data_IF_352760310470
#
_entry.id   IF_352760310470
#
_cell.length_a   1.000
_cell.length_b   1.000
_cell.length_c   1.000
_cell.angle_alpha   90.00
_cell.angle_beta   90.00
_cell.angle_gamma   90.00
#
_symmetry.space_group_name_H-M   'P 1'
#
loop_
_entity.id
_entity.type
_entity.pdbx_description
1 polymer ?
#
# COMPACT_ATOMS: atom_id res chain seq x y z
N UNK A 1 -23.18 -28.25 38.05
CA UNK A 1 -23.88 -29.31 37.02
C UNK A 1 -24.52 -29.04 36.77
N UNK A 2 -24.47 -28.81 35.44
CA UNK A 2 -25.49 -29.12 34.30
C UNK A 2 -25.05 -28.83 32.95
N UNK A 3 -24.30 -29.75 31.90
CA UNK A 3 -23.75 -29.50 30.95
C UNK A 3 -24.61 -29.17 29.63
N UNK A 4 -24.24 -27.75 29.14
CA UNK A 4 -24.80 -27.17 27.61
C UNK A 4 -24.98 -28.13 26.79
N UNK A 5 -25.84 -28.77 25.82
CA UNK A 5 -25.11 -29.53 24.31
C UNK A 5 -25.33 -28.54 23.72
N UNK A 6 -24.63 -29.23 22.25
CA UNK A 6 -24.66 -28.50 21.14
C UNK A 6 -25.19 -27.80 20.41
N UNK A 7 -25.74 -26.90 19.74
CA UNK A 7 -26.65 -26.63 19.23
C UNK A 7 -27.18 -27.32 17.82
N UNK A 8 -28.31 -28.17 17.62
CA UNK A 8 -27.98 -28.79 15.97
C UNK A 8 -29.18 -27.78 15.36
N UNK A 9 -29.00 -28.34 14.12
CA UNK A 9 -29.02 -27.37 12.97
C UNK A 9 -30.81 -27.66 12.59
N UNK A 10 -31.06 -27.15 13.50
CA UNK A 10 -32.91 -27.63 12.60
C UNK A 10 -34.01 -27.05 13.49
N UNK A 11 -33.78 -25.46 13.70
CA UNK A 11 -34.86 -24.45 14.09
C UNK A 11 -34.34 -22.73 13.96
N UNK A 12 -34.48 -22.14 12.56
CA UNK A 12 -34.60 -21.16 12.71
C UNK A 12 -33.77 -19.96 13.38
N UNK A 13 -32.64 -20.49 13.01
CA UNK A 13 -31.40 -19.08 13.66
C UNK A 13 -31.23 -18.49 12.12
N UNK A 14 -32.05 -16.85 12.15
CA UNK A 14 -31.72 -16.33 11.02
C UNK A 14 -30.20 -15.86 11.64
N UNK A 15 -29.61 -15.80 10.25
CA UNK A 15 -28.21 -15.31 10.66
C UNK A 15 -28.38 -14.23 10.19
N UNK A 16 -28.13 -13.19 10.71
CA UNK A 16 -28.11 -11.86 10.60
C UNK A 16 -27.25 -11.62 8.72
N UNK A 17 -28.08 -10.90 7.86
CA UNK A 17 -27.71 -10.31 6.66
C UNK A 17 -26.16 -10.29 6.79
N UNK A 18 -25.83 -10.10 6.48
CA UNK A 18 -24.64 -9.38 5.77
C UNK A 18 -24.43 -8.05 5.50
N UNK A 19 -25.33 -7.28 6.22
CA UNK A 19 -24.67 -5.71 5.69
C UNK A 19 -23.25 -5.31 6.64
N UNK A 20 -22.60 -4.66 5.49
CA UNK A 20 -21.13 -4.12 5.24
C UNK A 20 -20.73 -4.21 7.04
N UNK A 21 -19.66 -4.92 7.48
CA UNK A 21 -19.28 -4.64 8.98
C UNK A 21 -18.45 -3.85 8.59
N UNK A 22 -18.47 -2.71 9.55
CA UNK A 22 -17.59 -1.27 9.68
C UNK A 22 -15.89 -1.93 9.80
N UNK A 23 -15.00 -1.32 9.99
CA UNK A 23 -13.94 -1.53 10.59
C UNK A 23 -13.77 -1.09 11.67
N UNK A 24 -14.85 -0.65 12.67
CA UNK A 24 -14.85 -0.48 13.90
C UNK A 24 -15.52 -2.16 14.46
N UNK A 25 -16.93 -2.49 13.85
CA UNK A 25 -16.84 -4.07 14.34
C UNK A 25 -15.76 -5.35 14.21
N UNK A 26 -15.04 -4.66 12.92
CA UNK A 26 -13.79 -5.85 12.85
C UNK A 26 -12.76 -5.86 14.25
N UNK A 27 -12.67 -4.44 14.46
CA UNK A 27 -11.43 -4.47 16.08
C UNK A 27 -12.17 -4.98 17.11
N UNK A 28 -13.67 -4.45 17.10
CA UNK A 28 -14.44 -5.61 18.19
C UNK A 28 -14.51 -6.87 18.42
N UNK A 29 -14.65 -7.63 17.29
CA UNK A 29 -14.51 -9.10 16.92
C UNK A 29 -13.21 -9.97 17.55
N UNK A 30 -12.60 -8.20 16.59
CA UNK A 30 -10.45 -9.30 16.92
C UNK A 30 -9.85 -9.11 18.33
N UNK A 31 -10.69 -8.05 18.97
CA UNK A 31 -10.36 -7.81 20.36
C UNK A 31 -10.92 -8.95 21.42
N UNK A 32 -12.03 -9.05 20.79
CA UNK A 32 -12.48 -10.17 21.54
C UNK A 32 -12.48 -11.69 21.65
N UNK A 33 -12.19 -12.00 20.24
CA UNK A 33 -11.36 -13.00 20.30
C UNK A 33 -9.79 -13.06 20.71
N UNK A 34 -9.29 -12.03 20.49
CA UNK A 34 -7.92 -11.99 21.66
C UNK A 34 -8.08 -12.29 23.14
N UNK A 35 -9.23 -11.55 23.16
CA UNK A 35 -9.53 -11.77 24.93
C UNK A 35 -10.14 -13.47 25.21
N UNK A 36 -10.59 -13.93 24.49
CA UNK A 36 -10.64 -15.32 24.51
C UNK A 36 -9.54 -16.72 24.38
N UNK A 37 -8.79 -16.08 23.59
CA UNK A 37 -7.78 -16.64 23.85
C UNK A 37 -7.11 -16.25 24.61
N UNK A 38 -6.33 -15.60 25.02
CA UNK A 38 -6.39 -15.21 26.49
C UNK A 38 -6.69 -16.26 27.71
N UNK A 39 -8.07 -16.74 27.86
CA UNK A 39 -8.31 -17.42 28.57
C UNK A 39 -8.45 -18.78 28.57
N UNK A 40 -8.00 -19.72 27.77
CA UNK A 40 -7.88 -20.72 27.40
C UNK A 40 -7.01 -21.42 26.13
N UNK A 41 -5.93 -21.83 26.73
CA UNK A 41 -5.82 -22.99 25.86
C UNK A 41 -4.37 -22.56 24.37
N UNK A 42 -2.94 -23.28 25.28
CA UNK A 42 -2.28 -23.46 23.81
C UNK A 42 -2.00 -22.65 22.80
N UNK A 43 -0.48 -22.07 22.85
CA UNK A 43 0.84 -21.40 22.04
C UNK A 43 0.50 -20.84 20.86
N UNK A 44 -0.40 -20.53 20.33
CA UNK A 44 -0.53 -19.91 19.21
C UNK A 44 -0.50 -18.68 19.59
N UNK A 45 0.78 -17.72 18.96
CA UNK A 45 0.60 -16.21 18.97
C UNK A 45 -0.91 -15.65 18.39
N UNK A 46 -0.55 -14.38 19.17
CA UNK A 46 -2.27 -13.52 18.34
C UNK A 46 -1.72 -13.46 16.73
N UNK A 47 -0.61 -13.49 16.15
CA UNK A 47 -0.18 -13.37 15.20
C UNK A 47 -0.94 -14.72 14.15
N UNK A 48 -0.80 -15.55 14.53
CA UNK A 48 -0.91 -17.45 14.00
C UNK A 48 -2.11 -17.13 13.83
N UNK A 49 -2.72 -17.07 14.80
CA UNK A 49 -4.24 -17.13 15.12
C UNK A 49 -4.91 -16.25 14.41
N UNK A 50 -4.64 -14.92 13.98
CA UNK A 50 -5.53 -14.11 13.35
C UNK A 50 -4.99 -14.32 11.90
N UNK A 51 -3.87 -14.82 11.38
CA UNK A 51 -3.70 -15.53 10.36
C UNK A 51 -4.22 -16.58 9.64
N UNK A 52 -4.52 -17.46 10.15
CA UNK A 52 -5.12 -18.97 10.16
C UNK A 52 -6.68 -18.56 10.19
N UNK A 53 -7.12 -17.00 10.43
CA UNK A 53 -8.71 -17.30 9.97
C UNK A 53 -8.68 -16.15 9.04
N UNK A 54 -7.83 -15.91 8.08
CA UNK A 54 -7.76 -15.44 7.01
C UNK A 54 -7.95 -16.23 5.69
N UNK A 55 -8.64 -16.05 4.82
CA UNK A 55 -9.01 -16.99 3.62
C UNK A 55 -8.50 -15.92 2.49
N UNK A 56 -7.90 -16.31 1.33
CA UNK A 56 -7.99 -15.62 0.21
C UNK A 56 -8.93 -15.54 -0.14
N UNK A 57 -9.37 -14.58 -0.77
CA UNK A 57 -10.45 -14.21 -1.91
C UNK A 57 -10.44 -14.86 -3.21
N UNK A 58 -11.36 -15.65 -3.17
CA UNK A 58 -11.60 -16.09 -4.47
C UNK A 58 -11.59 -15.13 -5.48
N UNK A 59 -11.53 -16.22 -6.93
CA UNK A 59 -11.34 -15.37 -7.85
C UNK A 59 -12.71 -14.78 -8.27
N UNK A 60 -13.91 -15.02 -7.57
CA UNK A 60 -15.44 -14.54 -8.44
C UNK A 60 -14.96 -13.10 -6.88
N UNK A 61 -14.84 -13.41 -6.00
CA UNK A 61 -15.12 -12.27 -5.06
C UNK A 61 -14.22 -10.58 -5.52
N UNK A 62 -12.80 -11.37 -5.75
CA UNK A 62 -12.02 -10.43 -6.04
C UNK A 62 -13.29 -9.42 -7.64
N UNK A 63 -13.61 -9.81 -8.47
CA UNK A 63 -14.13 -9.66 -9.38
C UNK A 63 -15.41 -9.02 -8.83
N UNK A 64 -16.47 -9.04 -7.91
CA UNK A 64 -17.26 -8.41 -7.17
C UNK A 64 -16.73 -7.03 -6.43
N UNK A 65 -15.54 -7.39 -5.83
CA UNK A 65 -14.99 -6.24 -5.45
C UNK A 65 -14.10 -4.91 -6.45
N UNK A 66 -13.70 -5.32 -6.97
CA UNK A 66 -13.03 -4.62 -8.62
C UNK A 66 -14.23 -4.53 -9.39
N UNK A 67 -15.54 -4.48 -9.61
CA UNK A 67 -17.09 -3.90 -9.66
C UNK A 67 -17.27 -2.83 -8.86
N UNK A 68 -17.46 -3.49 -7.38
CA UNK A 68 -17.79 -2.21 -6.36
C UNK A 68 -16.88 -1.01 -6.52
N UNK A 69 -15.34 -1.02 -6.76
CA UNK A 69 -14.56 -0.17 -6.86
C UNK A 69 -14.41 0.95 -8.00
N UNK A 70 -15.05 0.18 -8.84
CA UNK A 70 -15.32 1.07 -10.35
C UNK A 70 -16.48 2.04 -10.49
N UNK A 71 -17.81 1.28 -9.76
CA UNK A 71 -18.72 1.91 -9.32
C UNK A 71 -18.26 3.27 -8.35
N UNK A 72 -17.89 3.10 -7.35
CA UNK A 72 -17.32 3.72 -6.27
C UNK A 72 -16.51 5.03 -6.80
N UNK A 73 -15.71 4.42 -7.83
CA UNK A 73 -14.85 5.53 -8.20
C UNK A 73 -15.78 6.48 -9.50
N UNK A 74 -15.94 6.00 -10.18
CA UNK A 74 -17.08 6.60 -11.43
C UNK A 74 -18.36 7.73 -10.18
N UNK A 75 -18.57 7.07 -9.74
CA UNK A 75 -19.62 8.46 -8.45
C UNK A 75 -18.66 9.32 -7.62
N UNK A 76 -17.36 8.99 -6.86
CA UNK A 76 -16.65 9.76 -6.61
C UNK A 76 -16.08 10.83 -7.22
N UNK A 77 -15.86 10.34 -8.53
CA UNK A 77 -14.72 11.43 -9.81
C UNK A 77 -15.28 11.36 -10.81
N UNK A 78 -16.76 10.83 -10.99
CA UNK A 78 -17.31 11.49 -12.52
C UNK A 78 -16.74 10.46 -14.10
N UNK A 79 -15.27 9.98 -13.46
CA UNK A 79 -14.91 9.44 -14.60
C UNK A 79 -14.60 7.95 -14.46
N UNK A 80 -14.80 7.54 -15.65
CA UNK A 80 -14.90 5.78 -15.69
C UNK A 80 -12.79 5.48 -15.51
N UNK A 81 -13.15 4.55 -14.07
CA UNK A 81 -11.80 4.22 -13.93
C UNK A 81 -12.16 2.70 -13.93
N UNK A 82 -10.92 2.31 -14.44
CA UNK A 82 -10.77 0.54 -14.69
C UNK A 82 -9.94 -0.03 -14.17
N UNK A 83 -10.21 -1.08 -13.40
CA UNK A 83 -9.42 -1.67 -11.95
C UNK A 83 -8.97 -2.71 -12.34
N UNK A 84 -7.50 -2.97 -12.94
CA UNK A 84 -7.16 -4.84 -13.22
C UNK A 84 -6.88 -5.33 -12.22
N UNK A 85 -6.88 -6.68 -12.25
CA UNK A 85 -5.84 -7.27 -11.31
C UNK A 85 -4.78 -8.24 -12.30
N UNK A 86 -3.82 -7.83 -13.17
CA UNK A 86 -3.23 -8.70 -13.60
C UNK A 86 -1.94 -9.28 -12.34
N UNK A 87 -1.80 -10.41 -12.52
CA UNK A 87 -0.58 -11.53 -11.97
C UNK A 87 0.45 -10.95 -12.13
N UNK A 88 1.04 -11.24 -10.88
CA UNK A 88 2.94 -11.55 -11.29
C UNK A 88 3.19 -11.89 -12.16
N UNK A 89 4.25 -10.84 -13.13
CA UNK A 89 4.70 -11.71 -14.31
C UNK A 89 5.97 -12.63 -13.53
N UNK A 90 5.23 -14.06 -14.21
CA UNK A 90 6.51 -15.68 -13.94
C UNK A 90 7.62 -14.89 -14.57
N UNK A 91 8.76 -15.88 -13.69
CA UNK A 91 10.03 -15.66 -13.66
C UNK A 91 10.76 -14.43 -13.81
N UNK A 92 10.08 -13.47 -13.70
CA UNK A 92 10.68 -12.18 -13.58
C UNK A 92 11.17 -11.30 -12.14
N UNK A 93 11.80 -10.70 -11.88
CA UNK A 93 12.25 -10.12 -10.41
C UNK A 93 12.73 -8.56 -11.05
N UNK A 94 11.94 -7.88 -10.41
CA UNK A 94 11.88 -6.35 -10.51
C UNK A 94 12.51 -5.95 -9.69
N UNK A 95 13.84 -5.15 -9.94
CA UNK A 95 14.75 -3.90 -9.67
C UNK A 95 14.53 -2.86 -9.56
N UNK A 96 15.65 -2.21 -8.90
CA UNK A 96 15.12 -0.71 -9.06
C UNK A 96 16.95 -0.35 -9.22
N UNK A 97 17.38 0.86 -10.20
CA UNK A 97 18.57 1.24 -10.68
C UNK A 97 18.75 2.67 -10.39
N UNK A 98 19.68 3.43 -9.48
CA UNK A 98 19.62 4.66 -9.25
C UNK A 98 20.98 5.16 -9.66
N UNK A 99 21.57 5.94 -10.81
CA UNK A 99 22.96 6.72 -10.95
C UNK A 99 22.47 7.96 -9.79
N UNK A 100 22.90 8.18 -9.28
CA UNK A 100 22.74 9.43 -8.14
C UNK A 100 23.90 10.06 -8.81
N UNK A 101 24.78 9.91 -10.14
CA UNK A 101 25.88 10.75 -10.03
C UNK A 101 25.04 11.70 -11.49
N UNK A 102 24.01 11.20 -11.63
CA UNK A 102 23.42 11.89 -12.45
C UNK A 102 21.98 12.59 -12.10
N UNK A 103 21.80 12.25 -10.97
CA UNK A 103 20.66 13.12 -10.24
C UNK A 103 20.85 14.21 -9.65
N UNK A 104 20.36 15.68 -10.54
CA UNK A 104 20.04 17.08 -10.51
C UNK A 104 19.05 17.68 -9.16
N UNK A 105 18.28 16.70 -8.52
CA UNK A 105 17.52 17.08 -7.75
C UNK A 105 16.01 17.63 -8.08
N UNK A 106 15.71 17.68 -9.24
CA UNK A 106 14.67 18.16 -9.86
C UNK A 106 13.68 18.29 -9.62
N UNK A 107 13.21 16.80 -8.94
CA UNK A 107 11.96 16.27 -8.59
C UNK A 107 10.98 15.60 -9.65
N UNK A 108 11.40 15.71 -11.01
CA UNK A 108 10.23 15.64 -12.16
C UNK A 108 9.89 14.14 -11.68
N UNK A 109 10.75 12.99 -10.86
CA UNK A 109 10.49 11.75 -10.45
C UNK A 109 9.61 11.81 -9.56
N UNK A 110 9.22 12.39 -8.79
CA UNK A 110 8.24 13.22 -7.64
C UNK A 110 6.98 13.19 -8.61
N UNK A 111 6.80 14.24 -9.20
CA UNK A 111 5.60 14.68 -9.82
C UNK A 111 5.59 13.64 -10.61
N UNK A 112 6.02 12.90 -11.70
CA UNK A 112 5.57 11.49 -12.56
C UNK A 112 5.07 10.56 -11.67
N UNK A 113 5.60 10.00 -10.62
CA UNK A 113 5.07 9.16 -9.71
C UNK A 113 3.48 9.57 -9.32
N UNK A 114 3.64 10.32 -8.12
CA UNK A 114 2.31 11.26 -8.01
C UNK A 114 1.40 11.08 -8.97
N UNK A 115 1.94 11.45 -10.09
CA UNK A 115 0.40 11.57 -11.60
C UNK A 115 -0.11 10.35 -11.57
N UNK A 116 1.07 9.17 -11.87
CA UNK A 116 1.06 7.59 -12.55
C UNK A 116 0.02 7.11 -11.42
N UNK A 117 0.36 7.17 -9.74
CA UNK A 117 -0.26 6.39 -9.45
C UNK A 117 -1.30 7.04 -7.93
N UNK A 118 -1.98 8.04 -8.80
CA UNK A 118 -3.01 8.41 -8.23
C UNK A 118 -3.08 8.80 -6.50
N UNK A 119 -1.85 9.53 -6.19
CA UNK A 119 -1.31 10.08 -4.83
C UNK A 119 -2.41 11.26 -4.74
N UNK A 120 -2.68 11.72 -3.15
CA UNK A 120 -3.56 12.33 -2.99
C UNK A 120 -2.80 13.58 -3.13
N UNK A 121 -3.47 14.76 -3.58
CA UNK A 121 -2.89 16.22 -3.81
C UNK A 121 -2.73 16.98 -2.27
N UNK A 122 -3.99 16.64 -1.67
CA UNK A 122 -4.39 17.21 -0.29
C UNK A 122 -5.28 16.50 0.76
N UNK A 123 -4.32 15.87 1.86
CA UNK A 123 -3.10 16.18 2.00
C UNK A 123 -1.95 15.50 1.34
N UNK A 124 -1.29 16.39 1.12
CA UNK A 124 -0.03 15.60 -0.05
C UNK A 124 0.78 14.92 0.31
N UNK A 125 0.48 13.52 -0.68
CA UNK A 125 1.51 11.86 -0.16
C UNK A 125 2.34 11.88 -1.68
N UNK A 126 3.57 12.00 -0.86
CA UNK A 126 4.91 11.67 -1.82
C UNK A 126 5.66 9.94 -1.43
N UNK A 127 5.21 9.16 -2.92
CA UNK A 127 6.60 7.86 -2.37
C UNK A 127 7.41 8.06 -2.93
N UNK A 128 8.08 8.97 -3.01
CA UNK A 128 9.64 9.72 -3.78
C UNK A 128 9.80 10.62 -2.92
N UNK A 129 10.85 10.62 -2.11
CA UNK A 129 11.73 11.31 -1.38
C UNK A 129 13.01 12.24 -2.72
N UNK A 130 13.20 13.28 -2.64
CA UNK A 130 14.25 13.30 -2.99
C UNK A 130 15.29 14.17 -1.81
N UNK A 131 16.21 13.69 -1.41
CA UNK A 131 17.04 14.03 0.16
C UNK A 131 18.34 15.31 -0.70
N UNK A 132 18.29 16.60 -0.45
CA UNK A 132 19.65 16.91 -1.21
C UNK A 132 20.42 16.75 0.27
N UNK A 133 21.68 16.76 -0.31
CA UNK A 133 22.91 16.32 0.97
C UNK A 133 23.69 17.19 0.26
N UNK A 134 24.97 17.39 1.53
CA UNK A 134 26.25 17.75 1.27
C UNK A 134 27.23 16.95 0.79
N UNK A 135 27.99 17.11 -0.59
CA UNK A 135 28.86 16.40 -0.13
C UNK A 135 30.00 16.03 0.59
N UNK A 136 30.22 17.22 0.76
CA UNK A 136 31.76 17.52 2.33
C UNK A 136 30.97 16.33 3.30
N UNK A 137 29.69 16.04 3.58
CA UNK A 137 29.22 15.44 5.21
C UNK A 137 28.90 13.93 4.39
N UNK A 138 28.55 13.52 3.28
CA UNK A 138 28.31 12.63 2.67
C UNK A 138 27.07 12.11 2.46
N UNK A 139 26.78 11.08 3.21
CA UNK A 139 25.15 10.62 3.39
C UNK A 139 24.63 10.65 4.60
N UNK A 140 24.61 11.87 4.59
CA UNK A 140 23.72 12.16 6.34
C UNK A 140 22.73 12.63 6.24
N UNK A 141 22.02 11.99 6.76
CA UNK A 141 20.23 11.88 6.71
C UNK A 141 19.91 12.98 8.27
N UNK A 142 20.39 13.32 8.68
CA UNK A 142 20.26 14.29 9.84
C UNK A 142 20.07 15.85 8.91
N UNK A 143 21.03 15.90 8.40
CA UNK A 143 21.09 17.13 7.70
C UNK A 143 20.68 17.23 6.57
N UNK A 144 19.97 15.93 6.09
CA UNK A 144 19.25 15.94 4.62
C UNK A 144 17.74 16.75 4.16
N UNK A 145 18.21 17.76 3.43
CA UNK A 145 16.80 18.45 3.38
C UNK A 145 15.97 17.86 2.17
N UNK A 146 14.76 17.25 2.16
CA UNK A 146 13.57 17.36 1.43
C UNK A 146 13.02 17.93 0.96
N UNK A 147 12.81 19.52 1.23
CA UNK A 147 12.38 20.36 0.73
C UNK A 147 12.69 21.73 0.11
N UNK A 148 14.01 21.48 -0.70
CA UNK A 148 14.35 22.40 -1.33
C UNK A 148 14.11 23.20 -2.43
N UNK A 149 14.42 24.02 -2.87
CA UNK A 149 13.69 24.79 -3.66
C UNK A 149 13.89 24.26 -5.37
N UNK A 150 13.15 23.46 -5.99
CA UNK A 150 13.62 23.18 -7.15
C UNK A 150 13.97 23.69 -8.30
N UNK A 151 13.46 24.66 -8.18
CA UNK A 151 14.02 25.99 -9.45
C UNK A 151 15.24 25.81 -8.99
N UNK A 152 16.17 25.99 -7.75
CA UNK A 152 17.40 26.22 -7.52
C UNK A 152 18.40 25.48 -7.73
N UNK A 153 18.16 23.89 -8.80
CA UNK A 153 18.93 23.38 -8.64
C UNK A 153 19.79 22.86 -9.90
N UNK A 154 20.67 22.11 -10.07
CA UNK A 154 21.88 21.57 -8.84
C UNK A 154 22.47 22.88 -7.87
N UNK A 155 22.62 22.67 -6.47
CA UNK A 155 23.46 23.16 -6.23
C UNK A 155 24.66 22.77 -5.72
N UNK A 156 25.97 24.03 -6.04
CA UNK A 156 27.07 23.62 -6.09
C UNK A 156 27.69 23.13 -4.49
N UNK A 157 28.76 22.19 -4.84
CA UNK A 157 28.71 21.21 -3.30
C UNK A 157 27.44 20.44 -3.03
N UNK A 158 26.19 20.55 -3.70
CA UNK A 158 25.58 18.84 -3.46
C UNK A 158 25.19 17.96 -4.23
N UNK A 159 24.63 17.01 -3.30
CA UNK A 159 24.39 16.12 -4.10
C UNK A 159 22.85 15.30 -3.85
N UNK A 160 22.28 14.64 -4.88
CA UNK A 160 20.45 14.70 -5.01
C UNK A 160 19.95 12.98 -4.46
N UNK A 161 19.62 12.77 -3.64
CA UNK A 161 19.05 11.34 -3.53
C UNK A 161 18.16 10.85 -3.36
N UNK A 162 17.18 10.19 -4.52
CA UNK A 162 15.79 10.35 -4.40
C UNK A 162 15.98 8.40 -3.84
N UNK A 163 14.88 8.71 -2.88
CA UNK A 163 14.97 7.35 -1.80
C UNK A 163 12.97 7.01 -1.83
N UNK A 164 12.76 5.65 -2.53
CA UNK A 164 11.28 5.08 -2.16
C UNK A 164 11.77 3.73 -1.70
N UNK A 165 10.50 3.05 -1.48
CA UNK A 165 10.46 1.77 -1.52
C UNK A 165 11.15 0.84 -2.43
N UNK A 166 12.22 0.21 -1.68
CA UNK A 166 13.46 -0.72 -1.71
C UNK A 166 12.74 -1.78 -2.54
N UNK A 167 11.65 -2.63 -2.42
CA UNK A 167 11.18 -3.73 -2.70
C UNK A 167 11.97 -4.91 -2.29
N UNK A 168 12.23 -4.73 -1.05
CA UNK A 168 12.78 -5.96 0.14
C UNK A 168 13.25 -7.34 -0.21
N UNK A 169 14.00 -7.82 -0.77
CA UNK A 169 14.12 -9.43 -0.72
C UNK A 169 13.52 -10.22 0.60
N UNK A 170 13.65 -9.61 1.97
CA UNK A 170 13.43 -9.92 3.33
C UNK A 170 12.55 -8.58 3.83
N UNK A 171 10.98 -8.05 3.65
CA UNK A 171 10.83 -6.61 3.78
C UNK A 171 10.18 -7.13 5.41
N UNK A 172 11.24 -6.02 6.48
CA UNK A 172 10.89 -5.98 7.54
C UNK A 172 8.86 -6.04 7.80
N UNK A 173 8.47 -4.88 6.83
CA UNK A 173 7.07 -3.89 6.37
C UNK A 173 6.23 -5.44 6.81
N UNK A 174 6.62 -6.28 5.64
CA UNK A 174 5.75 -7.74 5.87
C UNK A 174 5.63 -8.36 7.57
N UNK A 175 6.77 -8.55 7.91
CA UNK A 175 6.77 -9.03 9.00
C UNK A 175 6.16 -8.78 10.09
N UNK A 176 5.54 -7.47 10.37
CA UNK A 176 5.23 -6.81 11.63
C UNK A 176 3.63 -6.63 10.98
N UNK A 177 3.20 -7.05 10.19
CA UNK A 177 1.90 -6.95 9.69
C UNK A 177 0.73 -7.65 10.47
N UNK A 178 -0.01 -7.11 11.79
CA UNK A 178 -0.83 -8.22 11.88
C UNK A 178 -1.76 -9.23 10.91
N UNK A 179 -2.38 -8.10 10.29
CA UNK A 179 -3.34 -8.50 9.83
C UNK A 179 -2.94 -9.32 7.87
N UNK A 180 -1.54 -9.25 7.57
CA UNK A 180 -1.26 -10.10 6.66
C UNK A 180 -1.49 -9.27 5.40
N UNK A 181 -2.12 -7.89 5.57
CA UNK A 181 -2.63 -7.20 4.44
C UNK A 181 -1.30 -6.51 3.70
N UNK A 182 0.05 -6.72 3.90
CA UNK A 182 0.86 -6.16 2.70
C UNK A 182 2.00 -7.81 2.81
N UNK A 183 2.27 -8.28 1.49
CA UNK A 183 3.10 -9.25 0.87
C UNK A 183 4.08 -9.03 -0.15
N UNK A 184 5.58 -10.01 -0.20
CA UNK A 184 6.06 -9.99 -1.42
C UNK A 184 5.12 -10.63 -2.31
N UNK A 185 5.64 -10.68 -3.79
CA UNK A 185 4.80 -11.26 -5.12
C UNK A 185 5.98 -12.20 -5.13
N UNK A 186 5.79 -12.89 -6.35
CA UNK A 186 6.42 -14.08 -6.88
C UNK A 186 7.43 -13.08 -7.85
N UNK A 187 7.25 -11.86 -8.42
CA UNK A 187 7.68 -10.97 -9.20
C UNK A 187 8.39 -9.71 -8.43
N UNK A 188 8.77 -10.12 -7.16
CA UNK A 188 9.44 -9.49 -6.40
C UNK A 188 8.88 -8.10 -5.65
N UNK A 189 7.87 -7.70 -6.14
CA UNK A 189 6.99 -6.62 -5.63
C UNK A 189 6.31 -6.61 -4.36
N UNK A 190 6.94 -5.73 -3.68
CA UNK A 190 5.66 -6.44 -2.18
C UNK A 190 4.47 -4.95 -2.15
N UNK A 191 3.54 -5.53 -2.12
CA UNK A 191 1.84 -4.79 -2.36
C UNK A 191 1.99 -4.62 -1.36
N UNK A 192 0.33 -4.18 -1.08
CA UNK A 192 -0.76 -3.97 0.32
C UNK A 192 -1.89 -4.02 -0.32
N UNK A 193 -2.72 -4.79 -0.04
CA UNK A 193 -3.96 -4.65 -0.08
C UNK A 193 -4.73 -3.41 1.08
N UNK A 194 -5.18 -2.54 0.23
CA UNK A 194 -5.93 -1.23 1.12
C UNK A 194 -6.82 -1.83 1.33
N UNK A 195 -8.26 -2.97 0.84
CA UNK A 195 -9.40 -3.17 1.68
C UNK A 195 -9.17 -4.02 3.02
N UNK A 196 -7.63 -4.08 3.54
CA UNK A 196 -7.52 -5.27 4.16
C UNK A 196 -6.69 -4.76 5.16
N UNK A 197 -6.09 -3.39 4.77
CA UNK A 197 -5.43 -2.68 5.77
C UNK A 197 -5.98 -2.21 6.92
N UNK A 198 -5.44 -2.25 7.95
CA UNK A 198 -6.16 -1.76 9.06
C UNK A 198 -5.41 -0.45 9.39
N UNK A 199 -4.33 0.00 8.59
CA UNK A 199 -3.82 1.18 9.54
C UNK A 199 -3.01 1.33 10.71
N UNK A 200 -2.76 0.19 11.23
CA UNK A 200 -1.95 -0.05 12.52
C UNK A 200 -0.75 0.84 12.31
N UNK A 201 0.35 1.29 10.89
CA UNK A 201 1.16 1.71 10.86
C UNK A 201 2.75 1.46 11.47
N UNK A 202 2.53 -0.07 11.49
CA UNK A 202 3.81 -0.79 12.34
C UNK A 202 4.37 -0.80 11.32
N UNK A 203 3.65 -1.53 9.72
CA UNK A 203 4.86 -1.31 8.57
C UNK A 203 5.37 -0.06 8.36
N UNK A 204 5.23 1.54 8.61
CA UNK A 204 6.26 2.60 8.63
C UNK A 204 7.03 2.87 9.62
N UNK A 205 7.15 2.12 11.03
CA UNK A 205 8.05 2.23 11.50
C UNK A 205 9.36 1.16 11.59
N UNK A 206 8.80 0.11 11.24
CA UNK A 206 9.90 -1.06 10.64
C UNK A 206 10.91 -0.72 9.14
N UNK A 207 9.78 0.53 8.39
CA UNK A 207 10.50 0.56 7.57
C UNK A 207 11.95 1.64 7.45
N UNK A 208 13.01 1.20 7.65
CA UNK A 208 14.36 1.89 7.46
C UNK A 208 14.69 2.87 6.76
N UNK A 209 13.69 2.99 5.60
CA UNK A 209 14.00 3.90 4.41
C UNK A 209 12.61 5.23 4.57
N UNK A 210 12.19 4.94 5.38
CA UNK A 210 10.54 5.81 5.34
C UNK A 210 10.16 5.88 4.56
N UNK A 211 9.76 4.66 3.41
CA UNK A 211 9.28 4.50 2.54
C UNK A 211 7.74 3.52 2.40
N UNK A 212 7.13 4.48 3.44
CA UNK A 212 5.90 4.06 3.65
C UNK A 212 4.85 5.12 4.18
N UNK A 213 3.57 5.42 3.66
CA UNK A 213 2.91 6.61 3.76
C UNK A 213 1.07 6.38 4.14
N UNK A 214 0.43 7.15 5.37
CA UNK A 214 -0.14 6.87 5.71
C UNK A 214 -1.24 7.90 5.33
N UNK A 215 -2.40 7.94 4.92
CA UNK A 215 -3.47 8.33 4.65
C UNK A 215 -4.36 8.99 5.63
N UNK A 216 -3.94 9.92 6.39
CA UNK A 216 -4.69 10.78 8.11
C UNK A 216 -5.48 11.40 7.42
N UNK A 217 -5.49 12.26 6.33
CA UNK A 217 -7.11 12.40 5.28
C UNK A 217 -7.81 11.97 4.58
N UNK A 218 -8.96 12.12 3.75
CA UNK A 218 -9.18 12.03 3.00
C UNK A 218 -8.56 12.03 1.81
N UNK A 219 -8.09 11.37 0.71
CA UNK A 219 -7.31 11.67 -0.10
C UNK A 219 -8.21 12.54 -1.71
N UNK A 220 -7.12 13.97 -1.70
CA UNK A 220 -8.20 14.70 -2.84
C UNK A 220 -7.54 14.50 -4.10
N UNK A 221 -8.27 13.90 -4.84
CA UNK A 221 -7.57 14.13 -6.73
C UNK A 221 -8.35 14.39 -7.35
N UNK A 222 -8.25 15.76 -8.22
CA UNK A 222 -9.60 16.16 -9.28
C UNK A 222 -9.25 15.63 -10.54
N UNK A 223 -10.90 15.40 -10.60
CA UNK A 223 -11.22 14.56 -11.76
C UNK A 223 -10.27 14.17 -13.06
N UNK A 224 -9.71 15.55 -13.74
CA UNK A 224 -8.92 15.88 -14.22
C UNK A 224 -7.33 14.62 -14.48
N UNK A 225 -7.24 14.64 -13.32
CA UNK A 225 -5.84 14.29 -13.15
C UNK A 225 -6.00 12.44 -12.37
N UNK A 226 -7.37 12.17 -12.36
CA UNK A 226 -7.16 10.76 -11.79
C UNK A 226 -7.33 9.95 -13.31
N UNK A 227 -5.65 8.67 -12.87
CA UNK A 227 -5.52 8.07 -14.16
C UNK A 227 -6.11 6.72 -14.07
N UNK A 228 -6.98 6.66 -15.21
CA UNK A 228 -8.20 5.82 -15.44
C UNK A 228 -8.10 4.80 -15.15
N UNK A 229 -6.40 4.27 -15.95
CA UNK A 229 -6.02 2.60 -16.00
C UNK A 229 -5.23 2.42 -14.69
N UNK A 230 -5.92 1.65 -13.76
CA UNK A 230 -5.29 1.54 -12.01
C UNK A 230 -5.76 -0.11 -11.63
N UNK A 231 -4.37 -1.02 -11.37
CA UNK A 231 -4.37 -1.80 -10.76
C UNK A 231 -5.03 -2.38 -9.34
N UNK A 232 -6.40 -3.44 -9.13
CA UNK A 232 -5.90 -3.50 -7.95
C UNK A 232 -5.31 -3.45 -6.34
N UNK A 233 -4.45 -3.61 -6.54
CA UNK A 233 -3.52 -3.58 -5.25
C UNK A 233 -2.02 -2.57 -5.67
N UNK A 234 -2.10 -1.51 -6.73
CA UNK A 234 -1.35 -0.50 -7.57
C UNK A 234 -1.70 0.89 -6.78
N UNK A 235 -2.05 1.60 -8.32
CA UNK A 235 -2.50 3.12 -8.40
C UNK A 235 -3.67 3.36 -8.30
N UNK A 236 -4.44 1.85 -7.70
CA UNK A 236 -6.20 2.59 -7.48
C UNK A 236 -5.98 3.68 -6.73
N UNK A 237 -6.96 4.81 -6.91
CA UNK A 237 -6.90 6.08 -5.50
C UNK A 237 -7.29 4.90 -4.39
N UNK A 238 -6.88 5.62 -3.03
CA UNK A 238 -6.85 4.97 -1.68
C UNK A 238 -7.48 5.51 -0.94
N UNK A 239 -8.14 4.53 0.13
CA UNK A 239 -9.46 5.97 1.19
C UNK A 239 -8.29 6.05 2.69
N UNK A 240 -8.82 6.60 2.92
CA UNK A 240 -8.35 7.45 4.07
C UNK A 240 -8.18 6.01 5.16
N UNK A 241 -6.79 6.67 6.09
CA UNK A 241 -6.72 5.16 7.14
C UNK A 241 -5.98 3.91 6.64
N UNK A 242 -5.35 3.96 5.21
CA UNK A 242 -4.46 2.81 5.18
C UNK A 242 -3.27 3.69 5.05
N UNK A 243 -2.24 2.49 4.99
CA UNK A 243 -0.83 2.85 4.67
C UNK A 243 -0.16 2.25 2.94
N UNK A 244 0.18 3.11 2.06
CA UNK A 244 0.67 2.87 0.52
C UNK A 244 1.93 3.44 0.50
N UNK A 245 2.67 3.00 -0.51
CA UNK A 245 4.05 3.29 -1.08
C UNK A 245 4.48 2.96 -2.25
N UNK A 246 5.06 2.66 -2.71
CA UNK A 246 5.65 2.67 -4.14
C UNK A 246 5.38 0.96 -4.37
N UNK A 247 4.46 0.95 -5.53
CA UNK A 247 4.04 -0.93 -6.15
C UNK A 247 4.67 -0.80 -7.33
N UNK A 248 5.78 -0.15 -7.76
CA UNK A 248 6.55 -0.23 -9.09
C UNK A 248 5.60 -0.43 -10.48
N UNK A 249 4.79 0.60 -10.02
CA UNK A 249 3.70 0.98 -11.23
C UNK A 249 3.17 -0.40 -12.03
N UNK A 250 2.72 -1.28 -11.21
CA UNK A 250 2.39 -3.19 -11.20
C UNK A 250 1.09 -2.46 -12.34
N UNK A 251 0.13 -1.61 -12.24
CA UNK A 251 -0.67 -1.23 -13.35
C UNK A 251 -0.18 -0.82 -14.91
N UNK A 252 1.32 -0.73 -14.96
CA UNK A 252 2.19 -0.64 -16.09
C UNK A 252 2.58 -1.63 -16.44
N UNK A 253 3.75 -2.48 -15.55
CA UNK A 253 4.90 -3.38 -15.64
C UNK A 253 4.03 -4.99 -15.93
N UNK A 254 3.61 -5.13 -15.41
CA UNK A 254 2.11 -6.53 -15.67
C UNK A 254 1.52 -6.44 -16.48
N UNK A 255 1.49 -5.42 -17.59
CA UNK A 255 1.09 -5.21 -19.10
C UNK A 255 2.00 -5.12 -19.69
N UNK A 256 3.62 -5.16 -19.65
CA UNK A 256 4.72 -5.29 -19.93
C UNK A 256 5.29 -3.49 -20.61
N UNK A 257 4.71 -2.75 -19.68
CA UNK A 257 4.79 -1.80 -19.99
C UNK A 257 5.82 -0.77 -19.10
N UNK A 258 7.15 0.19 -19.21
CA UNK A 258 7.73 0.77 -18.80
C UNK A 258 6.83 1.47 -17.44
N UNK A 259 7.82 1.32 -16.46
CA UNK A 259 7.46 2.22 -15.11
C UNK A 259 7.10 3.19 -15.32
N UNK A 260 6.50 4.57 -14.88
CA UNK A 260 6.64 6.12 -15.01
C UNK A 260 7.88 6.77 -15.27
N UNK A 261 9.05 6.03 -14.19
CA UNK A 261 9.91 6.97 -13.50
C UNK A 261 10.79 6.91 -14.85
N UNK A 262 11.13 5.11 -15.57
CA UNK A 262 11.75 5.48 -17.26
C UNK A 262 11.45 5.89 -17.95
N UNK A 263 10.31 6.22 -18.44
CA UNK A 263 9.67 7.44 -19.59
C UNK A 263 9.96 8.33 -19.26
N UNK A 264 10.67 9.08 -18.06
CA UNK A 264 11.35 10.59 -17.75
C UNK A 264 12.72 10.73 -18.48
N UNK A 265 13.54 9.86 -18.78
CA UNK A 265 15.11 9.60 -19.13
C UNK A 265 14.93 8.81 -20.29
N UNK A 266 13.90 8.52 -21.02
CA UNK A 266 13.63 8.10 -22.22
C UNK A 266 13.14 9.44 -23.23
#
# INVERSE_FOLDING_TARGET
MTAQEPCQPSSGCQCPSTEEGSRREFLGVAVAAVAAALTGCEKLSAEEFLQDKFTELSKDDVQKVIARLEKEYKEKYGKEVKVGNAPPVPGTIFGYALDLSRCIGCRRCVHACVKENNQSREPEIQWIKVLELEKEEGVNLQHAEQYYNPDEVPREGHFYMPVQCQQCKKPPCVKVCPVGATWREKDGIVVVDYNWCIGCRYCMAACPYGARHFNWGEPTIAAKDVNPETHYLGNRPRPKGVVEKCTFCIQRTRQGKYPALSLIHI
#
